data_IF_729904442440
#
_entry.id   IF_729904442440
#
_cell.length_a   1.000
_cell.length_b   1.000
_cell.length_c   1.000
_cell.angle_alpha   90.00
_cell.angle_beta   90.00
_cell.angle_gamma   90.00
#
_symmetry.space_group_name_H-M   'P 1'
#
loop_
_entity.id
_entity.type
_entity.pdbx_description
1 polymer ?
#
# COMPACT_ATOMS: atom_id res chain seq x y z
N UNK A 1 -10.65 -1.54 7.62
CA UNK A 1 -11.95 -1.22 6.49
C UNK A 1 -12.67 -2.58 6.46
N UNK A 2 -13.89 -2.73 6.39
CA UNK A 2 -14.36 -3.78 6.29
C UNK A 2 -14.69 -3.76 4.02
N UNK A 3 -14.59 -5.23 3.63
CA UNK A 3 -14.50 -5.23 2.35
C UNK A 3 -16.15 -4.72 1.24
N UNK A 4 -16.05 -3.73 0.90
CA UNK A 4 -17.27 -3.53 -0.12
C UNK A 4 -17.70 -4.64 -1.21
N UNK A 5 -18.85 -5.12 -0.82
CA UNK A 5 -19.48 -5.90 -1.46
C UNK A 5 -20.19 -5.19 -2.62
N UNK A 6 -20.06 -5.56 -3.91
CA UNK A 6 -20.55 -4.77 -4.62
C UNK A 6 -22.38 -5.07 -4.57
N UNK A 7 -23.19 -4.37 -5.36
CA UNK A 7 -24.73 -4.65 -5.60
C UNK A 7 -25.17 -6.06 -5.93
N UNK A 8 -25.61 -6.88 -5.43
CA UNK A 8 -26.29 -8.03 -5.23
C UNK A 8 -26.82 -8.12 -7.10
N UNK A 9 -27.17 -7.44 -8.08
CA UNK A 9 -27.21 -7.44 -9.50
C UNK A 9 -25.68 -7.58 -10.06
N UNK A 10 -24.85 -7.26 -9.36
CA UNK A 10 -23.41 -7.37 -10.10
C UNK A 10 -22.42 -7.95 -9.74
N UNK A 11 -23.01 -9.17 -8.51
CA UNK A 11 -21.71 -10.17 -8.01
C UNK A 11 -21.70 -11.15 -9.21
N UNK A 12 -22.18 -11.68 -10.15
CA UNK A 12 -22.50 -12.02 -11.50
C UNK A 12 -20.68 -11.58 -12.02
N UNK A 13 -20.19 -10.28 -12.19
CA UNK A 13 -19.11 -9.83 -12.85
C UNK A 13 -18.27 -9.87 -11.89
N UNK A 14 -17.85 -10.39 -10.50
CA UNK A 14 -16.90 -10.18 -10.10
C UNK A 14 -15.94 -11.47 -10.76
N UNK A 15 -14.74 -11.43 -10.68
CA UNK A 15 -14.11 -12.08 -10.99
C UNK A 15 -12.45 -12.23 -10.50
N UNK A 16 -11.96 -13.51 -10.34
CA UNK A 16 -10.52 -13.18 -9.64
C UNK A 16 -9.59 -13.46 -10.50
N UNK A 17 -8.35 -12.64 -10.54
CA UNK A 17 -7.67 -12.40 -12.06
C UNK A 17 -6.84 -14.03 -11.81
N UNK A 18 -6.96 -14.39 -13.02
CA UNK A 18 -5.83 -15.64 -13.26
C UNK A 18 -4.89 -15.93 -12.48
N UNK A 19 -3.51 -14.58 -11.84
CA UNK A 19 -2.50 -14.46 -11.12
C UNK A 19 -2.94 -14.10 -9.48
N UNK A 20 -4.22 -14.49 -9.40
CA UNK A 20 -5.01 -14.09 -8.00
C UNK A 20 -4.73 -15.71 -7.24
N UNK A 21 -4.19 -16.42 -7.45
CA UNK A 21 -4.44 -17.79 -6.73
C UNK A 21 -3.01 -17.60 -5.66
N UNK A 22 -2.83 -18.52 -4.63
CA UNK A 22 -2.17 -18.29 -3.64
C UNK A 22 -0.71 -18.91 -4.00
N UNK A 23 -0.43 -20.03 -4.49
CA UNK A 23 1.11 -20.52 -5.09
C UNK A 23 1.40 -18.75 -5.71
N UNK A 24 0.43 -18.65 -6.73
CA UNK A 24 0.64 -16.73 -7.74
C UNK A 24 1.42 -15.59 -6.73
N UNK A 25 0.49 -15.62 -5.39
CA UNK A 25 0.82 -14.68 -4.74
C UNK A 25 1.53 -15.23 -3.65
N UNK A 26 1.56 -16.06 -3.53
CA UNK A 26 3.31 -16.10 -2.49
C UNK A 26 4.69 -16.11 -3.21
N UNK A 27 4.59 -16.75 -4.36
CA UNK A 27 5.86 -16.39 -5.29
C UNK A 27 6.12 -15.11 -5.28
N UNK A 28 5.00 -14.09 -6.15
CA UNK A 28 5.42 -12.84 -6.16
C UNK A 28 5.87 -12.11 -4.74
N UNK A 29 5.26 -12.67 -3.62
CA UNK A 29 5.61 -11.69 -2.46
C UNK A 29 7.70 -12.24 -1.92
N UNK A 30 7.42 -13.59 -2.28
CA UNK A 30 8.75 -13.93 -2.46
C UNK A 30 9.94 -13.06 -3.36
N UNK A 31 9.26 -12.96 -4.81
CA UNK A 31 10.30 -12.08 -5.68
C UNK A 31 10.40 -11.07 -5.19
N UNK A 32 9.11 -10.25 -4.50
CA UNK A 32 9.34 -8.99 -3.99
C UNK A 32 9.78 -8.50 -3.05
N UNK A 33 10.49 -9.35 -1.96
CA UNK A 33 11.34 -9.39 -0.54
C UNK A 33 13.03 -9.58 -1.59
N UNK A 34 12.93 -10.52 -2.05
CA UNK A 34 14.61 -10.49 -2.63
C UNK A 34 14.74 -9.43 -3.48
N UNK A 35 13.91 -8.75 -4.22
CA UNK A 35 14.17 -7.56 -5.17
C UNK A 35 14.35 -5.90 -4.22
N UNK A 36 13.56 -6.15 -3.48
CA UNK A 36 12.90 -4.85 -2.77
C UNK A 36 14.55 -4.93 -1.53
N UNK A 37 15.01 -6.01 -1.01
CA UNK A 37 15.41 -5.69 0.01
C UNK A 37 17.23 -4.84 -0.38
N UNK A 38 17.56 -5.13 -1.60
CA UNK A 38 19.06 -4.23 -2.18
C UNK A 38 18.76 -3.03 -2.18
N UNK A 39 17.68 -2.71 -2.37
CA UNK A 39 16.99 -1.10 -2.52
C UNK A 39 16.67 -0.43 -1.05
N UNK A 40 16.03 -1.42 -0.40
CA UNK A 40 15.64 -0.84 1.28
C UNK A 40 17.09 -0.72 1.91
N UNK A 41 18.17 -1.75 2.01
CA UNK A 41 19.68 -1.61 2.80
C UNK A 41 20.33 -0.19 1.94
N UNK A 42 20.04 -0.02 0.71
CA UNK A 42 20.77 1.14 -0.17
C UNK A 42 20.58 2.24 0.73
N UNK A 43 18.86 2.70 0.92
CA UNK A 43 18.34 3.76 1.64
C UNK A 43 18.16 3.79 2.80
N UNK A 44 18.29 2.54 3.57
CA UNK A 44 18.64 2.28 5.18
C UNK A 44 20.25 2.94 5.41
N UNK A 45 21.04 2.61 4.42
CA UNK A 45 22.90 3.07 4.72
C UNK A 45 22.65 4.59 4.57
N UNK A 46 22.13 5.08 4.00
CA UNK A 46 21.83 6.66 4.00
C UNK A 46 21.24 7.35 4.65
N UNK A 47 20.50 6.97 6.01
CA UNK A 47 19.51 7.07 6.49
C UNK A 47 17.82 8.13 5.95
N UNK A 48 17.67 7.32 4.60
CA UNK A 48 16.75 7.83 3.90
C UNK A 48 15.77 7.14 3.80
N UNK A 49 15.25 5.65 4.55
CA UNK A 49 14.52 4.89 4.55
C UNK A 49 13.59 4.81 6.04
N UNK A 50 12.19 5.34 5.98
CA UNK A 50 11.24 5.14 7.06
C UNK A 50 10.34 4.24 7.06
N UNK A 51 10.45 3.57 7.80
CA UNK A 51 9.17 2.27 8.56
C UNK A 51 8.25 2.98 9.40
N UNK A 52 7.09 2.83 8.87
CA UNK A 52 5.81 2.60 9.66
C UNK A 52 5.02 1.34 8.93
N UNK A 53 3.69 1.57 10.47
CA UNK A 53 2.92 0.61 10.35
C UNK A 53 1.55 1.40 9.28
N UNK A 54 1.14 0.32 8.11
CA UNK A 54 -0.15 0.83 7.66
C UNK A 54 -1.37 -0.39 7.93
N UNK A 55 -2.11 0.11 8.67
CA UNK A 55 -3.18 -1.03 9.53
C UNK A 55 -4.29 -0.10 8.78
N UNK A 56 -4.93 -1.37 7.85
CA UNK A 56 -6.57 -0.73 7.40
C UNK A 56 -6.46 -0.76 6.48
N UNK A 57 -7.87 0.29 5.85
CA UNK A 57 -7.66 0.48 4.59
C UNK A 57 -7.33 2.29 4.56
N UNK A 58 -7.28 3.06 3.13
CA UNK A 58 -7.24 4.30 2.94
C UNK A 58 -7.45 5.11 4.50
N UNK A 59 -9.24 5.44 4.85
CA UNK A 59 -9.17 5.92 5.96
C UNK A 59 -8.33 6.26 7.00
N UNK A 60 -7.85 4.72 7.30
CA UNK A 60 -7.28 4.71 8.51
C UNK A 60 -5.25 4.71 8.30
N UNK A 61 -5.23 4.34 6.79
CA UNK A 61 -3.58 4.09 6.88
C UNK A 61 -3.51 5.75 6.43
N UNK A 62 -4.26 6.08 5.56
CA UNK A 62 -3.69 7.99 5.18
C UNK A 62 -3.22 8.70 6.21
N UNK A 63 -3.78 9.06 7.25
CA UNK A 63 -3.39 10.43 8.68
C UNK A 63 -2.02 9.42 9.17
N UNK A 64 -2.09 8.45 9.19
CA UNK A 64 -0.32 7.87 9.60
C UNK A 64 0.86 8.22 7.98
N UNK A 65 0.43 7.82 7.40
CA UNK A 65 1.58 8.17 6.05
C UNK A 65 1.69 10.40 6.31
N UNK A 66 0.73 10.82 6.13
CA UNK A 66 1.01 12.07 6.68
C UNK A 66 2.07 12.65 7.84
N UNK A 67 1.36 11.73 9.09
CA UNK A 67 2.01 11.92 9.92
C UNK A 67 4.14 11.69 10.00
N UNK A 68 3.93 10.64 9.46
CA UNK A 68 5.49 10.02 9.30
C UNK A 68 6.38 10.97 8.47
N UNK A 69 5.37 11.83 7.15
CA UNK A 69 5.85 12.93 6.28
C UNK A 69 6.56 13.89 6.97
N UNK A 70 5.99 14.07 7.95
CA UNK A 70 5.25 15.15 9.18
C UNK A 70 5.28 16.58 7.94
N UNK A 71 3.74 15.93 7.28
CA UNK A 71 2.61 17.05 6.65
C UNK A 71 1.89 17.03 7.38
N UNK A 72 0.63 17.94 7.43
CA UNK A 72 -0.36 18.17 8.05
C UNK A 72 -1.24 18.21 6.62
N UNK A 73 -2.36 18.10 6.13
CA UNK A 73 -3.18 17.86 5.84
C UNK A 73 -3.98 19.39 4.42
N UNK A 74 -3.41 20.11 5.44
CA UNK A 74 -3.45 21.29 4.37
C UNK A 74 -2.56 22.06 3.66
N UNK A 75 -1.18 21.63 4.21
CA UNK A 75 -0.10 21.68 3.95
C UNK A 75 0.06 20.31 2.36
N UNK A 76 -0.56 19.14 2.44
CA UNK A 76 -0.19 18.00 1.48
C UNK A 76 -1.11 19.09 -0.10
N UNK A 77 -2.46 19.81 0.82
CA UNK A 77 -3.46 19.88 -0.26
C UNK A 77 -3.28 21.27 -0.84
N UNK A 78 -1.88 21.90 -0.27
CA UNK A 78 -1.78 23.13 -0.80
C UNK A 78 -0.05 22.82 -1.73
N UNK A 79 0.29 21.75 -1.20
CA UNK A 79 1.77 21.24 -2.15
C UNK A 79 1.06 20.23 -3.38
N UNK A 80 -0.17 19.52 -3.48
CA UNK A 80 -0.23 18.61 -4.57
C UNK A 80 -1.60 19.20 -5.49
N UNK A 81 -1.30 20.89 -5.69
CA UNK A 81 -2.43 21.68 -6.53
C UNK A 81 -0.84 22.91 -7.16
N UNK A 82 -0.29 22.26 -7.16
CA UNK A 82 1.51 23.29 -7.74
C UNK A 82 2.33 21.75 -8.53
#
# INVERSE_FOLDING_TARGET
>A
MAPLNPPSQCVSKLITRADDTEAIVKERLSIYWDKSQPVEDFYRSQGKLLEFDLPGGIPESWPKLLEVLNLDEQEYKLSAAA
#
